data_IF_403580753152
#
_entry.id   IF_403580753152
#
_cell.length_a   1.000
_cell.length_b   1.000
_cell.length_c   1.000
_cell.angle_alpha   90.00
_cell.angle_beta   90.00
_cell.angle_gamma   90.00
#
_symmetry.space_group_name_H-M   'P 1'
#
loop_
_entity.id
_entity.type
_entity.pdbx_description
1 polymer ?
#
# COMPACT_ATOMS: atom_id res chain seq x y z
N UNK A 1 -28.48 -36.50 -17.18
CA UNK A 1 -27.11 -36.28 -16.29
C UNK A 1 -25.97 -36.08 -17.47
N UNK A 2 -25.63 -36.79 -18.39
CA UNK A 2 -24.80 -36.80 -19.58
C UNK A 2 -24.20 -35.44 -20.04
N UNK A 3 -25.52 -34.38 -20.49
CA UNK A 3 -25.50 -33.28 -20.72
C UNK A 3 -24.86 -31.99 -19.51
N UNK A 4 -24.85 -32.44 -18.52
CA UNK A 4 -24.55 -31.35 -17.46
C UNK A 4 -23.37 -32.00 -17.16
N UNK A 5 -23.21 -32.88 -16.80
CA UNK A 5 -21.91 -33.62 -16.79
C UNK A 5 -20.42 -33.19 -17.98
N UNK A 6 -21.00 -33.43 -19.12
CA UNK A 6 -19.90 -32.75 -20.38
C UNK A 6 -20.08 -31.00 -20.30
N UNK A 7 -21.26 -30.27 -20.23
CA UNK A 7 -21.35 -28.85 -19.73
C UNK A 7 -19.96 -28.94 -18.93
N UNK A 8 -19.72 -29.32 -17.38
CA UNK A 8 -18.97 -29.14 -16.40
C UNK A 8 -17.60 -29.15 -16.90
N UNK A 9 -17.51 -30.54 -17.49
CA UNK A 9 -15.91 -30.99 -18.01
C UNK A 9 -15.55 -29.91 -19.20
N UNK A 10 -16.51 -29.87 -20.32
CA UNK A 10 -15.80 -28.73 -21.26
C UNK A 10 -16.26 -27.19 -21.07
N UNK A 11 -16.71 -26.81 -19.75
CA UNK A 11 -17.66 -25.59 -19.13
C UNK A 11 -15.80 -25.25 -18.52
N UNK A 12 -15.00 -25.92 -17.50
CA UNK A 12 -13.61 -25.96 -16.77
C UNK A 12 -12.28 -25.86 -17.99
N UNK A 13 -12.78 -27.06 -18.76
CA UNK A 13 -11.60 -26.73 -19.90
C UNK A 13 -11.80 -25.39 -20.38
N UNK A 14 -12.86 -24.76 -20.99
CA UNK A 14 -12.76 -23.55 -21.80
C UNK A 14 -12.23 -22.36 -20.29
N UNK A 15 -12.74 -22.28 -19.52
CA UNK A 15 -12.19 -21.33 -18.57
C UNK A 15 -10.53 -21.55 -18.52
N UNK A 16 -9.89 -22.51 -18.30
CA UNK A 16 -8.76 -22.85 -18.43
C UNK A 16 -7.86 -22.33 -20.29
N UNK A 17 -8.85 -22.39 -21.12
CA UNK A 17 -8.40 -21.97 -22.22
C UNK A 17 -8.20 -20.47 -22.11
N UNK A 18 -9.37 -19.95 -21.90
CA UNK A 18 -9.59 -18.36 -22.29
C UNK A 18 -7.90 -17.94 -21.05
N UNK A 19 -7.70 -18.13 -19.87
CA UNK A 19 -6.44 -17.82 -19.58
C UNK A 19 -5.84 -18.54 -19.28
N UNK A 20 -5.15 -18.89 -20.53
CA UNK A 20 -3.69 -19.49 -21.00
C UNK A 20 -3.13 -18.14 -22.11
N UNK A 21 -4.14 -17.23 -22.37
CA UNK A 21 -3.66 -16.08 -22.98
C UNK A 21 -4.34 -14.93 -23.01
N UNK A 22 -4.13 -14.14 -21.71
CA UNK A 22 -4.94 -13.27 -20.97
C UNK A 22 -5.24 -11.82 -21.71
N UNK A 23 -4.21 -12.02 -22.66
CA UNK A 23 -3.27 -10.54 -23.51
C UNK A 23 -3.81 -10.88 -25.08
N UNK A 24 -5.02 -11.40 -25.64
CA UNK A 24 -5.31 -11.53 -26.79
C UNK A 24 -6.75 -10.49 -27.45
N UNK A 25 -7.41 -10.87 -27.84
CA UNK A 25 -8.88 -9.86 -28.25
C UNK A 25 -9.57 -11.02 -28.21
N UNK A 26 -9.88 -11.73 -26.84
CA UNK A 26 -11.46 -12.39 -25.98
C UNK A 26 -12.15 -11.21 -25.56
N UNK A 27 -13.55 -11.40 -25.33
CA UNK A 27 -14.50 -10.55 -24.24
C UNK A 27 -14.06 -10.64 -23.05
N UNK A 28 -13.21 -11.67 -22.63
CA UNK A 28 -12.65 -11.68 -21.18
C UNK A 28 -11.13 -11.37 -20.92
N UNK A 29 -10.78 -10.44 -21.91
CA UNK A 29 -8.98 -10.59 -21.75
C UNK A 29 -8.79 -8.82 -21.39
N UNK A 30 -7.70 -8.74 -20.95
CA UNK A 30 -7.40 -8.13 -20.24
C UNK A 30 -6.86 -6.14 -21.17
N UNK A 31 -8.24 -5.49 -21.08
CA UNK A 31 -7.85 -4.04 -21.55
C UNK A 31 -5.96 -3.49 -21.89
N UNK A 32 -5.34 -4.22 -22.91
CA UNK A 32 -3.81 -3.73 -22.22
C UNK A 32 -3.61 -2.20 -22.90
N UNK A 33 -4.24 -1.82 -23.90
CA UNK A 33 -4.19 -0.93 -24.83
C UNK A 33 -4.82 0.19 -24.00
N UNK A 34 -6.58 0.37 -23.63
CA UNK A 34 -6.59 0.78 -22.47
C UNK A 34 -5.39 1.66 -21.48
N UNK A 35 -4.60 0.45 -20.81
CA UNK A 35 -4.00 0.34 -19.43
C UNK A 35 -2.80 1.05 -19.99
N UNK A 36 -2.32 1.24 -21.25
CA UNK A 36 -1.26 2.16 -21.75
C UNK A 36 -1.73 3.54 -22.00
N UNK A 37 -2.51 3.42 -22.55
CA UNK A 37 -3.13 5.24 -22.70
C UNK A 37 -3.43 5.71 -21.77
N UNK A 38 -4.28 5.67 -20.48
CA UNK A 38 -4.28 5.80 -19.26
C UNK A 38 -2.84 6.15 -18.24
N UNK A 39 -2.02 5.22 -18.61
CA UNK A 39 -0.86 5.18 -18.03
C UNK A 39 0.01 6.53 -18.34
N UNK A 40 0.42 6.20 -19.73
CA UNK A 40 1.11 7.54 -20.47
C UNK A 40 0.64 8.21 -20.50
N UNK A 41 -0.92 8.81 -20.28
CA UNK A 41 -1.61 10.27 -20.24
C UNK A 41 -1.40 10.49 -18.78
N UNK A 42 -1.49 9.95 -17.48
CA UNK A 42 -1.12 10.01 -16.45
C UNK A 42 0.02 10.45 -15.65
N UNK A 43 1.08 9.77 -16.44
CA UNK A 43 2.65 9.92 -16.63
C UNK A 43 2.93 11.25 -16.44
N UNK A 44 2.45 11.76 -18.56
CA UNK A 44 2.54 12.71 -18.34
C UNK A 44 1.99 13.90 -17.46
N UNK A 45 0.85 13.74 -17.64
CA UNK A 45 -0.02 14.94 -16.58
C UNK A 45 0.58 15.05 -15.16
N UNK A 46 1.38 13.94 -14.50
CA UNK A 46 2.13 13.87 -12.86
C UNK A 46 3.39 15.03 -13.38
N UNK A 47 4.07 14.71 -14.42
CA UNK A 47 5.55 15.36 -14.83
C UNK A 47 5.50 16.76 -15.14
N UNK A 48 4.50 17.08 -16.22
CA UNK A 48 4.09 18.05 -16.63
C UNK A 48 3.49 19.33 -16.32
N UNK A 49 2.10 18.50 -15.24
CA UNK A 49 1.36 19.62 -14.80
C UNK A 49 1.67 19.58 -13.46
N UNK A 50 1.74 18.49 -12.98
CA UNK A 50 1.59 18.35 -11.13
C UNK A 50 2.65 18.52 -10.70
N UNK A 51 4.37 18.51 -11.68
CA UNK A 51 5.52 18.44 -10.88
C UNK A 51 5.44 19.99 -9.98
N UNK A 52 6.51 20.35 -8.74
CA UNK A 52 6.17 21.60 -7.70
C UNK A 52 5.05 22.03 -7.27
N UNK A 53 3.87 21.18 -7.46
CA UNK A 53 2.70 21.88 -7.29
C UNK A 53 2.03 21.31 -5.72
N UNK A 54 2.72 21.65 -4.97
CA UNK A 54 1.74 21.32 -3.96
C UNK A 54 0.63 22.02 -3.53
N UNK A 55 -0.51 21.53 -2.43
CA UNK A 55 -1.43 22.49 -2.09
C UNK A 55 -1.12 22.74 -1.25
N UNK A 56 -2.05 24.32 -1.02
CA UNK A 56 -1.55 24.62 0.11
C UNK A 56 -1.63 24.30 1.87
N UNK A 57 -0.38 24.22 2.57
CA UNK A 57 -0.11 23.70 4.06
C UNK A 57 -1.55 24.29 4.83
N UNK A 58 -2.55 23.56 5.35
CA UNK A 58 -3.13 24.25 6.13
C UNK A 58 -3.94 23.14 7.26
N UNK A 59 -4.24 23.23 8.52
CA UNK A 59 -4.64 22.54 9.51
C UNK A 59 -5.90 21.32 8.89
N UNK A 60 -5.83 20.99 9.14
CA UNK A 60 -7.07 19.65 8.65
C UNK A 60 -8.38 19.96 9.76
N UNK A 61 -9.49 19.33 9.68
CA UNK A 61 -10.33 19.01 10.63
C UNK A 61 -9.90 18.22 12.32
N UNK A 62 -8.89 17.87 12.23
CA UNK A 62 -8.96 16.83 13.53
C UNK A 62 -7.59 17.38 14.23
N UNK A 63 -7.01 18.41 13.59
CA UNK A 63 -5.88 18.67 13.94
C UNK A 63 -5.88 18.95 15.39
N UNK A 64 -6.36 19.52 16.33
CA UNK A 64 -6.18 19.34 18.05
C UNK A 64 -7.09 18.21 18.55
N UNK A 65 -7.09 17.33 17.44
CA UNK A 65 -7.91 15.91 18.28
C UNK A 65 -7.32 14.84 18.45
N UNK A 66 -7.02 14.25 19.62
CA UNK A 66 -6.19 13.31 19.92
C UNK A 66 -6.49 11.83 19.49
N UNK A 67 -7.73 11.56 19.36
CA UNK A 67 -8.61 10.25 18.89
C UNK A 67 -9.43 10.96 17.82
N UNK A 68 -9.45 11.24 16.87
CA UNK A 68 -10.28 11.51 15.62
C UNK A 68 -11.29 10.26 15.01
N UNK A 69 -13.01 10.66 15.47
CA UNK A 69 -13.58 9.92 14.91
C UNK A 69 -14.37 10.45 13.52
N UNK A 70 -13.86 9.42 12.47
CA UNK A 70 -14.44 10.01 11.22
C UNK A 70 -15.87 9.39 11.22
N UNK A 71 -16.69 10.17 10.29
CA UNK A 71 -18.11 10.40 10.16
C UNK A 71 -18.54 8.83 9.49
N UNK A 72 -19.82 8.14 9.90
CA UNK A 72 -20.50 7.45 8.90
C UNK A 72 -21.72 7.68 8.44
N UNK A 73 -21.38 7.11 6.87
CA UNK A 73 -23.30 6.98 6.67
C UNK A 73 -24.18 5.83 7.04
N UNK A 74 -25.42 6.76 7.67
CA UNK A 74 -26.06 5.46 8.02
C UNK A 74 -26.24 3.46 7.39
N UNK A 75 -26.12 3.49 6.16
CA UNK A 75 -25.81 2.13 5.55
C UNK A 75 -24.36 1.90 6.03
N UNK A 76 -23.36 2.31 6.38
CA UNK A 76 -22.65 2.22 6.38
C UNK A 76 -22.06 2.43 8.16
N UNK A 77 -22.53 2.39 8.72
CA UNK A 77 -22.55 2.48 10.37
C UNK A 77 -22.58 1.23 10.90
N UNK A 78 -23.08 0.10 10.21
CA UNK A 78 -23.12 -1.25 10.87
C UNK A 78 -21.85 -1.87 10.60
N UNK A 79 -20.85 -0.83 10.16
CA UNK A 79 -19.03 -1.81 9.65
C UNK A 79 -18.99 -1.36 10.78
N UNK A 80 -19.13 -0.36 11.86
CA UNK A 80 -18.09 0.49 12.59
C UNK A 80 -17.69 -0.35 13.65
N UNK A 81 -16.32 -1.30 13.48
CA UNK A 81 -16.03 -2.22 13.93
C UNK A 81 -14.90 -1.76 15.23
N UNK A 82 -14.44 -2.11 16.54
CA UNK A 82 -13.70 -2.34 17.62
C UNK A 82 -12.34 -2.80 15.86
N UNK A 83 -10.95 -1.85 16.35
CA UNK A 83 -10.06 -2.52 16.22
C UNK A 83 -9.43 -3.72 16.75
N UNK A 84 -8.84 -4.39 15.69
CA UNK A 84 -8.71 -6.05 15.93
C UNK A 84 -7.32 -6.09 16.43
N UNK A 85 -7.14 -6.21 18.29
CA UNK A 85 -6.59 -6.41 18.58
C UNK A 85 -5.30 -8.01 18.70
N UNK A 86 -5.81 -8.49 17.85
CA UNK A 86 -5.13 -10.16 17.60
C UNK A 86 -5.79 -10.94 18.00
N UNK A 87 -5.64 -12.10 17.59
CA UNK A 87 -5.80 -13.62 18.44
C UNK A 87 -5.19 -13.84 19.56
N UNK A 88 -4.14 -13.22 19.75
CA UNK A 88 -3.32 -13.99 20.82
C UNK A 88 -3.65 -12.37 22.44
N UNK A 89 -4.40 -11.30 22.19
CA UNK A 89 -4.03 -10.60 22.87
C UNK A 89 -4.58 -10.66 24.64
N UNK A 90 -5.65 -12.00 24.94
CA UNK A 90 -6.08 -12.94 25.78
C UNK A 90 -4.70 -13.91 26.62
N UNK A 91 -3.62 -13.70 25.48
CA UNK A 91 -2.64 -14.80 26.16
C UNK A 91 -1.87 -14.43 27.02
N UNK A 92 -1.98 -14.57 28.45
CA UNK A 92 -1.35 -14.10 29.83
C UNK A 92 -0.05 -14.77 29.51
N UNK A 93 0.88 -15.17 29.44
CA UNK A 93 1.90 -15.78 29.17
C UNK A 93 3.21 -14.89 29.23
N UNK A 94 4.00 -15.34 30.70
CA UNK A 94 4.78 -14.44 31.18
C UNK A 94 6.31 -14.82 30.23
N UNK A 95 7.08 -13.86 30.20
CA UNK A 95 8.00 -13.76 29.11
C UNK A 95 9.06 -15.13 29.16
N UNK A 96 8.92 -15.55 30.06
CA UNK A 96 9.76 -16.69 30.34
C UNK A 96 9.08 -18.03 29.71
N UNK A 97 8.01 -17.97 29.65
CA UNK A 97 6.79 -19.12 29.11
C UNK A 97 6.72 -18.70 27.56
N UNK A 98 7.00 -16.89 27.18
CA UNK A 98 7.21 -17.47 25.81
C UNK A 98 8.51 -17.57 24.84
N UNK A 99 9.47 -17.71 25.84
CA UNK A 99 10.69 -18.05 25.65
C UNK A 99 10.94 -19.58 25.02
N UNK A 100 11.28 -19.51 23.78
CA UNK A 100 11.61 -20.93 23.05
C UNK A 100 12.35 -21.71 23.91
N UNK A 101 11.61 -22.78 24.28
CA UNK A 101 12.33 -23.61 25.15
C UNK A 101 12.74 -24.52 24.29
N UNK A 102 14.18 -24.36 23.77
CA UNK A 102 15.48 -25.95 23.34
C UNK A 102 15.39 -26.76 24.32
N UNK A 103 14.82 -27.63 24.27
CA UNK A 103 14.71 -28.96 24.66
C UNK A 103 15.98 -29.35 24.47
N UNK A 104 16.88 -29.22 24.96
CA UNK A 104 18.75 -30.23 24.76
C UNK A 104 18.67 -31.33 24.50
N UNK A 105 18.03 -32.16 24.90
CA UNK A 105 17.61 -33.73 24.59
C UNK A 105 16.53 -34.17 23.06
N UNK A 106 16.54 -32.74 22.16
CA UNK A 106 16.28 -32.96 20.72
C UNK A 106 17.39 -34.13 20.56
N UNK A 107 16.94 -35.36 19.58
CA UNK A 107 17.97 -35.97 18.74
C UNK A 107 18.09 -35.32 18.04
N UNK A 108 19.61 -35.06 17.32
CA UNK A 108 20.03 -34.64 16.02
C UNK A 108 19.42 -35.53 14.56
N UNK A 109 18.79 -34.75 14.24
CA UNK A 109 17.94 -35.41 13.17
C UNK A 109 19.34 -35.74 11.74
N UNK A 110 19.46 -36.66 11.96
CA UNK A 110 20.45 -38.19 11.17
C UNK A 110 19.31 -37.88 9.99
N UNK A 111 19.44 -36.72 8.97
CA UNK A 111 18.91 -37.71 7.57
C UNK A 111 19.49 -38.81 7.13
N UNK A 112 20.49 -39.30 7.12
CA UNK A 112 20.75 -40.99 6.59
C UNK A 112 19.94 -42.07 7.74
N UNK A 113 19.19 -41.79 8.70
CA UNK A 113 18.30 -42.62 9.35
C UNK A 113 17.12 -42.76 8.37
N UNK A 114 16.73 -41.17 7.85
CA UNK A 114 15.29 -41.14 7.47
C UNK A 114 15.36 -41.44 5.98
N UNK A 115 16.49 -42.08 5.12
CA UNK A 115 16.76 -42.68 4.10
C UNK A 115 16.38 -44.40 4.14
N UNK A 116 16.15 -44.92 5.04
CA UNK A 116 15.61 -46.20 4.96
C UNK A 116 13.62 -46.09 5.57
N UNK A 117 13.53 -44.74 5.50
CA UNK A 117 12.19 -45.13 5.82
C UNK A 117 11.63 -43.81 4.63
N UNK A 118 12.19 -43.37 3.94
CA UNK A 118 11.90 -42.77 2.37
C UNK A 118 11.86 -43.69 1.37
N UNK A 119 12.04 -44.82 1.38
CA UNK A 119 11.66 -45.80 0.49
C UNK A 119 10.25 -45.92 0.18
N UNK A 120 8.84 -45.72 1.09
CA UNK A 120 8.03 -45.42 0.94
C UNK A 120 7.53 -44.20 0.56
N UNK A 121 8.41 -43.17 1.39
CA UNK A 121 7.63 -41.86 0.97
C UNK A 121 8.87 -41.16 0.19
N UNK A 122 8.85 -42.00 -1.41
CA UNK A 122 9.87 -40.81 -2.42
C UNK A 122 9.28 -39.56 -3.02
N UNK A 123 9.73 -38.44 -3.06
CA UNK A 123 9.29 -37.79 -3.81
C UNK A 123 8.49 -36.12 -3.22
N UNK A 124 8.82 -35.61 -2.58
CA UNK A 124 8.33 -34.32 -2.58
C UNK A 124 9.59 -33.04 -2.09
N UNK A 125 10.41 -32.42 -3.14
CA UNK A 125 11.44 -31.90 -3.64
C UNK A 125 11.88 -30.22 -2.48
N UNK A 126 12.63 -30.94 -2.07
CA UNK A 126 13.74 -29.55 -1.48
C UNK A 126 13.72 -28.27 -3.14
N UNK A 127 14.01 -27.11 -3.26
CA UNK A 127 15.00 -26.30 -1.89
C UNK A 127 14.25 -24.61 -2.13
N UNK A 128 13.96 -23.30 -1.78
CA UNK A 128 15.52 -23.01 -1.53
C UNK A 128 15.10 -21.92 -0.57
N UNK A 129 16.10 -21.42 0.23
CA UNK A 129 16.34 -20.30 1.16
C UNK A 129 16.41 -18.77 0.84
N UNK A 130 15.75 -18.48 2.11
CA UNK A 130 16.16 -17.05 2.36
C UNK A 130 16.89 -16.73 4.06
N UNK A 131 17.45 -15.64 3.88
CA UNK A 131 18.50 -15.52 5.18
C UNK A 131 17.77 -14.57 6.13
N UNK A 132 19.04 -14.60 7.15
CA UNK A 132 18.51 -13.89 8.34
C UNK A 132 18.61 -12.20 8.12
N UNK A 133 17.80 -11.58 8.46
CA UNK A 133 17.89 -10.02 9.02
C UNK A 133 18.06 -9.71 10.66
N UNK A 134 19.87 -8.87 10.82
CA UNK A 134 20.16 -8.87 12.46
C UNK A 134 19.89 -7.02 12.22
N UNK A 135 18.89 -6.71 13.14
CA UNK A 135 18.43 -5.85 13.89
C UNK A 135 18.67 -5.41 15.48
N UNK A 136 20.11 -4.93 15.44
CA UNK A 136 20.38 -3.97 16.49
C UNK A 136 19.26 -2.63 17.22
N UNK A 137 18.36 -2.80 17.82
CA UNK A 137 17.60 -2.06 18.28
C UNK A 137 17.84 -0.95 19.75
N UNK A 138 18.71 0.33 19.15
CA UNK A 138 19.41 0.76 20.35
C UNK A 138 19.80 2.29 19.76
N UNK A 139 18.89 3.19 19.23
CA UNK A 139 18.34 4.33 19.64
C UNK A 139 17.32 5.37 19.56
N UNK A 140 16.88 5.20 20.71
CA UNK A 140 15.59 5.96 21.01
C UNK A 140 16.39 7.65 21.52
N UNK A 141 16.17 8.16 20.19
CA UNK A 141 16.40 10.04 20.02
C UNK A 141 15.48 10.36 19.20
N UNK A 142 13.79 10.97 19.98
CA UNK A 142 14.07 12.22 20.57
C UNK A 142 14.11 13.67 19.21
N UNK A 143 13.38 13.75 18.64
CA UNK A 143 13.39 14.18 17.03
C UNK A 143 13.41 15.77 17.01
N UNK A 144 13.59 16.43 15.79
CA UNK A 144 12.93 17.50 15.48
C UNK A 144 12.45 17.81 14.44
N UNK A 145 11.99 18.84 14.04
CA UNK A 145 11.00 18.75 13.09
C UNK A 145 11.60 19.90 11.67
N UNK A 146 11.78 18.62 10.65
CA UNK A 146 12.38 19.52 10.06
C UNK A 146 11.32 19.67 8.45
N UNK A 147 11.54 21.10 8.56
CA UNK A 147 11.04 21.21 7.80
C UNK A 147 11.37 20.87 5.84
N UNK A 148 11.01 20.72 5.36
CA UNK A 148 10.99 20.67 3.96
C UNK A 148 10.16 21.70 2.82
N UNK A 149 10.80 23.10 2.86
CA UNK A 149 10.19 24.06 2.81
C UNK A 149 11.25 25.40 2.51
N UNK A 150 12.35 25.27 2.13
CA UNK A 150 13.57 26.92 2.51
C UNK A 150 13.04 27.69 1.50
N UNK A 151 12.34 28.75 1.35
CA UNK A 151 11.99 29.73 0.46
C UNK A 151 13.39 30.76 0.71
N UNK A 152 14.22 30.91 -0.65
CA UNK A 152 15.16 31.53 -0.52
C UNK A 152 14.46 33.37 -0.72
N UNK A 153 14.69 33.74 -0.08
CA UNK A 153 13.88 35.44 0.69
C UNK A 153 15.31 36.12 -0.26
N UNK A 154 15.20 36.68 -1.47
CA UNK A 154 16.36 37.42 -2.03
C UNK A 154 15.48 38.80 -1.92
N UNK A 155 15.84 39.32 -0.29
CA UNK A 155 15.66 40.90 -0.05
C UNK A 155 16.02 41.97 -1.12
N UNK A 156 15.19 41.99 -2.06
CA UNK A 156 15.93 42.94 -3.14
C UNK A 156 14.84 44.41 -2.91
N UNK A 157 14.61 45.47 -1.57
CA UNK A 157 14.00 46.70 -2.02
C UNK A 157 14.62 47.73 -2.57
N UNK A 158 13.33 48.01 -3.98
CA UNK A 158 14.16 48.64 -4.46
C UNK A 158 12.93 49.81 -4.24
N UNK A 159 12.56 51.06 -3.35
CA UNK A 159 11.60 52.03 -3.15
C UNK A 159 12.35 53.42 -3.61
N UNK A 160 11.36 53.69 -4.84
CA UNK A 160 11.40 55.25 -5.34
C UNK A 160 9.81 55.27 -5.63
N UNK A 161 9.77 56.79 -5.13
CA UNK A 161 8.35 57.71 -5.02
C UNK A 161 8.21 58.43 -6.45
N UNK A 162 7.59 58.76 -6.89
CA UNK A 162 7.21 60.35 -7.50
C UNK A 162 5.78 59.71 -8.91
N UNK A 163 4.91 60.88 -8.60
CA UNK A 163 3.63 61.38 -9.71
C UNK A 163 2.86 60.16 -9.56
N UNK A 164 1.46 61.04 -9.32
CA UNK A 164 0.62 62.03 -8.91
C UNK A 164 -0.14 63.12 -10.06
N UNK A 165 -0.81 62.37 -10.93
CA UNK A 165 -1.85 63.90 -11.57
C UNK A 165 -3.23 62.79 -10.89
N UNK A 166 -4.30 63.47 -11.45
CA UNK A 166 -5.83 63.36 -11.13
C UNK A 166 -6.58 63.21 -12.55
N UNK A 167 -8.28 63.04 -12.00
CA UNK A 167 -9.92 63.17 -13.07
C UNK A 167 -9.44 61.67 -13.60
N UNK A 168 -10.65 61.77 -14.48
CA UNK A 168 -12.24 62.30 -14.60
C UNK A 168 -13.48 61.69 -14.15
N UNK A 169 -14.21 61.55 -14.33
CA UNK A 169 -15.60 60.92 -14.37
C UNK A 169 -16.33 60.87 -14.58
N UNK A 170 -17.26 59.92 -15.92
CA UNK A 170 -17.99 59.77 -16.89
C UNK A 170 -18.37 57.88 -16.66
N UNK A 171 -19.68 57.79 -16.90
CA UNK A 171 -21.06 57.86 -17.59
C UNK A 171 -20.81 58.15 -19.03
N UNK A 172 -22.29 56.90 -19.82
CA UNK A 172 -23.01 56.07 -19.67
C UNK A 172 -22.74 54.70 -20.25
N UNK A 173 -23.76 53.55 -20.28
CA UNK A 173 -24.62 53.39 -19.56
C UNK A 173 -25.80 52.74 -20.22
N UNK A 174 -25.78 51.49 -20.71
CA UNK A 174 -27.07 50.85 -21.50
C UNK A 174 -26.82 49.17 -20.85
#
# INVERSE_FOLDING_TARGET
>A
FTIFQFLFYVGWLKVAESMICPFGEDDDDFDVNWIIDRNVQVAYYIVDTMNEKCPKLSRDLFWDTVEPEVPYTQAAAQHKTEPFFGSTTAMNITTRQAEWDIHADLPAINEEEQLNDQKENSNLYSRSDIGAIDRDDSRLMKGDSANFCSEDNDDRAEGSQEGGDSRESDNEGV
#
